data_IF_270245553342
#
_entry.id   IF_270245553342
#
_cell.length_a   1.000
_cell.length_b   1.000
_cell.length_c   1.000
_cell.angle_alpha   90.00
_cell.angle_beta   90.00
_cell.angle_gamma   90.00
#
_symmetry.space_group_name_H-M   'P 1'
#
loop_
_entity.id
_entity.type
_entity.pdbx_description
1 polymer ?
#
# COMPACT_ATOMS: atom_id res chain seq x y z
N UNK A 1 -2.23 1.22 -20.00
CA UNK A 1 -0.43 0.87 -19.82
C UNK A 1 -0.93 -0.12 -19.05
N UNK A 2 -0.13 -1.49 -18.78
CA UNK A 2 0.21 -2.11 -18.14
C UNK A 2 0.17 -1.48 -16.06
N UNK A 3 -1.39 -2.29 -15.10
CA UNK A 3 -0.98 -1.51 -14.17
C UNK A 3 -0.49 -2.69 -12.89
N UNK A 4 0.05 -2.18 -12.38
CA UNK A 4 0.65 -3.13 -10.81
C UNK A 4 -0.12 -3.40 -9.70
N UNK A 5 -0.39 -4.56 -9.35
CA UNK A 5 -1.32 -4.68 -8.42
C UNK A 5 -0.73 -5.07 -7.04
N UNK A 6 -0.17 -4.83 -6.07
CA UNK A 6 0.19 -5.03 -4.74
C UNK A 6 -0.82 -5.62 -4.09
N UNK A 7 -0.39 -6.69 -2.98
CA UNK A 7 -1.38 -6.92 -2.27
C UNK A 7 -0.65 -6.58 -0.73
N UNK A 8 -1.59 -6.50 0.12
CA UNK A 8 -1.16 -5.70 1.77
C UNK A 8 -1.12 -7.18 2.46
N UNK A 9 -0.05 -7.01 2.70
CA UNK A 9 0.74 -8.32 3.64
C UNK A 9 0.96 -7.79 5.40
N UNK A 10 -0.17 -7.72 5.77
CA UNK A 10 0.02 -7.16 7.45
C UNK A 10 -1.07 -8.49 8.36
N UNK A 11 -1.07 -7.95 9.51
CA UNK A 11 -1.79 -8.41 10.96
C UNK A 11 -2.35 -7.18 11.28
N UNK A 12 -3.71 -7.54 12.03
CA UNK A 12 -4.12 -8.22 11.98
C UNK A 12 -4.57 -8.47 10.96
N UNK A 13 -5.57 -10.30 10.63
CA UNK A 13 -6.70 -10.64 9.37
C UNK A 13 -7.46 -11.60 10.24
N UNK A 14 -8.28 -11.99 9.45
CA UNK A 14 -9.93 -11.82 9.95
C UNK A 14 -10.86 -11.95 8.93
N UNK A 15 -12.28 -12.43 9.06
CA UNK A 15 -13.32 -12.02 8.27
C UNK A 15 -13.54 -10.17 8.77
N UNK A 16 -13.22 -9.61 9.58
CA UNK A 16 -14.07 -8.11 9.86
C UNK A 16 -12.73 -7.91 11.05
N UNK A 17 -11.24 -7.86 10.28
CA UNK A 17 -10.47 -7.46 11.69
C UNK A 17 -10.43 -6.40 12.71
N UNK A 18 -11.42 -5.34 12.26
CA UNK A 18 -11.61 -3.60 12.72
C UNK A 18 -12.12 -4.11 14.11
N UNK A 19 -13.26 -5.35 14.40
CA UNK A 19 -13.27 -5.76 15.55
C UNK A 19 -12.75 -6.66 16.33
N UNK A 20 -12.63 -6.91 17.56
CA UNK A 20 -12.05 -7.97 18.32
C UNK A 20 -12.28 -9.27 18.03
N UNK A 21 -13.60 -9.49 17.67
CA UNK A 21 -14.07 -10.80 17.55
C UNK A 21 -14.20 -11.30 16.52
N UNK A 22 -13.27 -10.69 15.22
CA UNK A 22 -13.24 -10.96 13.71
C UNK A 22 -11.78 -10.75 13.94
N UNK A 23 -10.55 -11.35 14.40
CA UNK A 23 -9.71 -10.71 14.70
C UNK A 23 -9.05 -12.49 14.75
N UNK A 24 -8.11 -12.69 13.98
CA UNK A 24 -7.52 -13.97 13.63
C UNK A 24 -6.09 -13.90 14.96
N UNK A 25 -5.73 -14.60 15.40
CA UNK A 25 -4.54 -14.43 16.32
C UNK A 25 -3.25 -14.20 15.75
N UNK A 26 -2.30 -13.14 15.96
CA UNK A 26 -1.28 -12.87 15.07
C UNK A 26 0.15 -14.19 14.76
N UNK A 27 0.01 -14.57 13.38
CA UNK A 27 0.59 -16.10 13.32
C UNK A 27 1.83 -15.65 12.04
N UNK A 28 2.93 -16.15 12.47
CA UNK A 28 3.40 -15.66 10.88
C UNK A 28 3.53 -16.78 9.80
N UNK A 29 3.33 -18.13 10.31
CA UNK A 29 3.04 -18.91 9.07
C UNK A 29 1.75 -18.50 8.42
N UNK A 30 0.74 -17.44 9.24
CA UNK A 30 -0.66 -16.71 8.39
C UNK A 30 0.35 -15.87 7.69
N UNK A 31 1.31 -14.76 7.59
CA UNK A 31 1.91 -14.16 7.18
C UNK A 31 2.74 -14.96 5.73
N UNK A 32 3.65 -16.18 5.95
CA UNK A 32 4.11 -16.44 5.19
C UNK A 32 2.77 -17.58 3.91
N UNK A 33 1.96 -17.86 4.79
CA UNK A 33 0.90 -18.39 3.79
C UNK A 33 0.55 -16.77 2.22
N UNK A 34 0.13 -16.26 3.04
CA UNK A 34 -0.39 -14.94 2.44
C UNK A 34 0.29 -14.45 1.15
N UNK A 35 2.02 -14.55 1.71
CA UNK A 35 3.35 -13.71 0.79
C UNK A 35 3.39 -15.02 -0.47
N UNK A 36 3.48 -16.38 -0.19
CA UNK A 36 3.64 -17.60 -0.84
C UNK A 36 2.30 -17.69 -2.27
N UNK A 37 1.08 -16.93 -1.43
CA UNK A 37 0.03 -17.05 -2.18
C UNK A 37 0.09 -15.74 -3.28
N UNK A 38 0.81 -14.81 -2.76
CA UNK A 38 0.64 -13.64 -3.78
C UNK A 38 1.36 -13.80 -4.70
N UNK A 39 2.59 -14.58 -3.99
CA UNK A 39 3.69 -14.62 -5.11
C UNK A 39 3.04 -15.71 -6.22
N UNK A 40 2.80 -16.75 -5.77
CA UNK A 40 1.89 -17.90 -6.76
C UNK A 40 1.46 -17.08 -7.82
N UNK A 41 0.43 -16.27 -7.42
CA UNK A 41 -0.90 -15.96 -8.10
C UNK A 41 -0.72 -14.55 -8.22
N UNK A 42 0.64 -14.32 -8.86
CA UNK A 42 1.31 -13.37 -9.74
C UNK A 42 0.76 -11.75 -9.45
N UNK A 43 0.71 -11.49 -8.54
CA UNK A 43 0.96 -10.02 -7.90
C UNK A 43 2.45 -9.52 -7.96
N UNK A 44 2.59 -8.13 -8.27
CA UNK A 44 3.51 -7.49 -8.17
C UNK A 44 4.28 -7.47 -7.21
N UNK A 45 3.59 -7.19 -5.68
CA UNK A 45 4.44 -7.11 -4.62
C UNK A 45 3.45 -7.52 -3.42
N UNK A 46 4.01 -7.06 -2.68
CA UNK A 46 3.03 -6.78 -1.20
C UNK A 46 3.48 -5.38 -0.58
N UNK A 47 2.89 -4.87 -0.05
CA UNK A 47 3.02 -4.09 0.83
C UNK A 47 2.94 -4.72 2.22
N UNK A 48 4.42 -4.58 3.34
CA UNK A 48 4.19 -4.44 4.40
C UNK A 48 4.38 -3.11 5.36
N UNK A 49 3.26 -2.96 6.13
CA UNK A 49 2.86 -1.72 7.26
C UNK A 49 4.01 -2.29 7.86
N UNK A 50 3.71 -0.69 8.87
CA UNK A 50 5.22 -0.71 9.82
C UNK A 50 4.57 -0.81 11.45
N UNK A 51 3.47 -1.59 11.53
CA UNK A 51 2.57 -1.53 12.85
C UNK A 51 1.94 -2.77 12.63
N UNK A 52 1.32 -4.06 13.34
CA UNK A 52 2.17 -4.10 14.31
C UNK A 52 3.68 -4.33 14.83
N UNK A 53 3.92 -5.03 13.25
CA UNK A 53 5.39 -5.84 13.05
C UNK A 53 6.21 -4.81 12.83
N UNK A 54 8.02 -5.37 12.60
CA UNK A 54 8.98 -4.51 12.29
C UNK A 54 8.99 -4.91 10.74
N UNK A 55 8.62 -4.42 10.03
CA UNK A 55 8.53 -4.48 8.49
C UNK A 55 10.39 -5.15 8.15
N UNK A 56 11.02 -5.20 8.12
CA UNK A 56 12.45 -5.27 7.57
C UNK A 56 12.53 -6.66 8.10
N UNK A 57 12.41 -6.97 9.24
CA UNK A 57 12.34 -8.43 10.14
C UNK A 57 11.46 -9.23 9.14
N UNK A 58 10.38 -8.98 9.04
CA UNK A 58 9.24 -9.82 8.52
C UNK A 58 9.76 -9.90 6.74
N UNK A 59 10.07 -9.13 5.95
CA UNK A 59 10.25 -9.22 4.85
C UNK A 59 11.43 -9.91 4.75
N UNK A 60 12.65 -9.98 5.13
CA UNK A 60 13.89 -10.68 5.31
C UNK A 60 13.51 -12.44 5.57
N UNK A 61 12.51 -12.08 6.55
CA UNK A 61 12.24 -13.80 6.90
C UNK A 61 11.32 -14.44 5.97
N UNK A 62 10.94 -13.64 4.78
CA UNK A 62 9.65 -13.82 3.44
C UNK A 62 10.57 -14.46 2.27
N UNK A 63 11.46 -14.13 2.34
CA UNK A 63 12.55 -14.15 1.12
C UNK A 63 12.66 -15.58 0.56
N UNK A 64 12.61 -16.36 1.51
CA UNK A 64 13.11 -17.95 1.25
C UNK A 64 12.18 -19.03 0.90
N UNK A 65 10.80 -18.31 1.36
CA UNK A 65 9.56 -18.91 1.30
C UNK A 65 9.00 -18.04 -0.96
N UNK A 66 9.25 -16.79 -0.85
CA UNK A 66 8.95 -16.57 -2.11
C UNK A 66 9.75 -16.66 -3.06
N UNK A 67 9.59 -16.63 -4.64
CA UNK A 67 10.30 -16.30 -6.15
C UNK A 67 10.40 -15.02 -6.75
N UNK A 68 9.52 -14.33 -6.72
CA UNK A 68 9.37 -13.42 -7.49
C UNK A 68 8.76 -11.39 -6.97
N UNK A 69 7.56 -12.07 -5.84
CA UNK A 69 6.66 -11.15 -5.22
C UNK A 69 7.80 -10.17 -4.65
N UNK A 70 7.80 -8.87 -4.91
CA UNK A 70 8.65 -7.80 -4.41
C UNK A 70 7.78 -7.20 -3.07
N UNK A 71 8.94 -6.71 -2.35
CA UNK A 71 8.25 -6.36 -0.70
C UNK A 71 8.43 -4.74 -0.90
N UNK A 72 7.51 -4.14 -1.28
CA UNK A 72 7.29 -2.79 -0.46
C UNK A 72 7.12 -2.61 1.21
N UNK A 73 8.36 -1.82 1.46
CA UNK A 73 8.60 -2.06 2.67
C UNK A 73 8.50 -0.98 3.26
N UNK A 74 7.65 -0.67 4.47
CA UNK A 74 7.18 0.84 5.36
C UNK A 74 8.19 0.93 6.05
N UNK A 75 8.84 2.50 6.08
CA UNK A 75 10.09 2.42 6.35
C UNK A 75 9.78 3.89 7.10
N UNK A 76 10.45 4.46 8.40
CA UNK A 76 10.47 5.64 8.54
C UNK A 76 12.17 5.95 9.16
N UNK A 77 11.92 7.19 8.43
CA UNK A 77 13.31 7.73 8.55
C UNK A 77 13.91 7.88 9.70
N UNK A 78 15.40 7.64 10.64
CA UNK A 78 15.60 7.83 11.64
C UNK A 78 15.47 6.39 12.58
N UNK A 79 14.48 5.63 12.16
CA UNK A 79 14.66 4.28 12.95
C UNK A 79 15.90 3.54 13.20
N UNK A 80 16.46 3.74 11.75
CA UNK A 80 17.85 3.31 11.53
C UNK A 80 18.53 4.16 11.54
N UNK A 81 19.95 4.36 11.24
CA UNK A 81 20.76 5.25 10.00
C UNK A 81 20.71 5.23 9.00
N UNK A 82 21.14 5.93 7.78
CA UNK A 82 20.83 5.96 6.80
C UNK A 82 22.10 4.56 6.03
N UNK A 83 23.33 4.19 6.91
CA UNK A 83 24.16 3.72 6.33
C UNK A 83 23.69 2.73 7.19
N UNK A 84 23.46 2.12 7.79
CA UNK A 84 22.94 0.72 8.41
C UNK A 84 21.94 0.46 7.83
N UNK A 85 20.64 1.01 7.63
CA UNK A 85 20.08 0.83 6.36
C UNK A 85 20.26 0.45 4.86
N UNK A 86 21.04 1.33 4.59
CA UNK A 86 21.64 0.90 3.18
C UNK A 86 22.76 -0.67 3.36
N UNK A 87 23.17 -0.86 4.61
CA UNK A 87 23.82 -1.93 4.63
C UNK A 87 22.92 -3.27 4.32
N UNK A 88 21.88 -3.44 5.28
CA UNK A 88 20.57 -4.35 5.23
C UNK A 88 20.05 -3.89 3.90
N UNK A 89 19.56 -3.67 3.17
CA UNK A 89 19.24 -3.33 1.99
C UNK A 89 19.93 -3.87 0.97
N UNK A 90 21.45 -3.82 0.72
CA UNK A 90 22.64 -4.10 0.21
C UNK A 90 22.46 -5.66 0.13
N UNK A 91 22.39 -6.34 1.63
CA UNK A 91 22.25 -7.76 1.73
C UNK A 91 20.75 -7.96 1.70
N UNK A 92 19.49 -7.42 1.27
CA UNK A 92 18.41 -8.09 1.40
C UNK A 92 18.20 -8.09 0.39
N UNK A 93 18.85 -7.46 -1.15
CA UNK A 93 18.74 -7.30 -2.18
C UNK A 93 20.10 -8.09 -2.73
N UNK A 94 20.93 -8.78 -2.36
CA UNK A 94 21.54 -10.14 -2.83
C UNK A 94 20.54 -11.04 -2.58
N UNK A 95 19.99 -11.38 -1.55
CA UNK A 95 19.28 -12.35 -1.25
C UNK A 95 17.95 -12.60 -1.73
N UNK A 96 17.28 -11.99 -2.10
CA UNK A 96 16.17 -11.33 -2.80
C UNK A 96 15.92 -11.22 -4.24
N UNK A 97 17.20 -11.26 -4.69
CA UNK A 97 17.58 -11.13 -6.06
C UNK A 97 16.96 -9.60 -6.57
N UNK A 98 17.21 -8.66 -6.00
CA UNK A 98 16.72 -7.55 -6.33
C UNK A 98 14.81 -7.05 -6.48
N UNK A 99 14.56 -7.79 -4.87
CA UNK A 99 12.82 -7.44 -5.09
C UNK A 99 12.46 -6.51 -3.81
N UNK A 100 13.53 -5.69 -3.49
CA UNK A 100 12.86 -4.74 -2.64
C UNK A 100 12.38 -3.41 -3.14
N UNK A 101 11.10 -2.80 -2.40
CA UNK A 101 11.13 -1.53 -2.44
C UNK A 101 11.06 -0.97 -1.75
N UNK A 102 11.05 0.72 -1.27
CA UNK A 102 10.42 0.96 0.18
C UNK A 102 9.39 1.87 0.01
N UNK A 103 8.54 1.85 0.71
CA UNK A 103 7.26 2.78 0.83
C UNK A 103 7.73 3.59 2.14
N UNK A 104 8.48 5.22 2.11
CA UNK A 104 8.72 5.90 2.45
C UNK A 104 7.46 6.78 3.53
N UNK A 105 7.80 6.25 4.47
CA UNK A 105 6.81 6.63 5.47
C UNK A 105 6.80 7.93 6.67
N UNK A 106 6.52 9.33 6.27
CA UNK A 106 7.18 10.40 6.95
C UNK A 106 6.29 10.54 8.97
N UNK A 107 5.22 9.59 8.54
CA UNK A 107 4.28 9.49 9.71
C UNK A 107 3.71 10.53 10.68
N UNK A 108 3.71 10.79 11.75
CA UNK A 108 2.97 11.99 12.11
C UNK A 108 3.92 12.10 13.59
N UNK A 109 3.84 12.94 13.79
CA UNK A 109 4.70 13.64 15.44
C UNK A 109 4.35 13.07 16.51
N UNK A 110 3.18 12.33 16.97
CA UNK A 110 3.52 11.78 17.88
C UNK A 110 4.05 9.72 18.11
N UNK A 111 4.05 9.42 16.66
CA UNK A 111 4.50 8.35 16.18
C UNK A 111 5.56 8.34 16.38
N UNK A 112 6.28 9.17 15.48
CA UNK A 112 7.48 9.06 15.60
C UNK A 112 8.19 9.48 16.59
N UNK A 113 8.00 9.85 17.90
CA UNK A 113 8.33 10.80 19.12
C UNK A 113 8.86 8.91 19.63
N UNK A 114 7.96 8.07 19.25
CA UNK A 114 8.16 6.73 20.09
C UNK A 114 9.38 6.44 19.53
N UNK A 115 9.72 6.45 18.29
CA UNK A 115 10.70 5.80 17.84
C UNK A 115 11.87 6.48 17.71
N UNK A 116 11.96 7.86 18.67
CA UNK A 116 13.32 8.98 19.28
C UNK A 116 13.61 10.09 18.15
N UNK A 117 12.24 10.58 17.24
CA UNK A 117 12.53 11.01 16.16
C UNK A 117 11.89 12.20 16.50
N UNK A 118 12.08 13.36 16.99
CA UNK A 118 11.54 14.60 17.49
C UNK A 118 11.08 15.98 16.46
N UNK A 119 11.23 15.68 15.63
CA UNK A 119 11.47 16.87 14.75
C UNK A 119 10.04 17.24 14.57
N UNK A 120 9.20 18.43 14.19
CA UNK A 120 7.93 19.05 13.99
C UNK A 120 7.78 18.67 12.52
N UNK A 121 6.56 18.93 12.20
CA UNK A 121 5.63 18.71 10.95
C UNK A 121 6.86 18.60 9.83
N UNK A 122 7.52 19.99 9.55
CA UNK A 122 7.49 20.65 8.40
C UNK A 122 9.33 20.18 8.33
N UNK A 123 10.03 20.07 9.47
CA UNK A 123 11.18 20.14 9.52
C UNK A 123 11.55 18.76 9.23
N UNK A 124 10.46 17.82 9.82
CA UNK A 124 10.69 16.60 9.22
C UNK A 124 11.01 16.01 7.77
N UNK A 125 10.23 16.74 7.41
CA UNK A 125 10.04 16.54 5.50
C UNK A 125 11.70 16.89 5.48
N UNK A 126 12.36 17.91 5.59
CA UNK A 126 14.21 18.51 5.21
C UNK A 126 14.76 17.38 5.90
N UNK A 127 14.75 16.33 7.13
CA UNK A 127 14.72 15.35 7.72
C UNK A 127 15.34 14.40 7.05
N UNK A 128 14.02 13.89 6.65
CA UNK A 128 13.67 12.79 5.47
C UNK A 128 14.28 12.61 4.08
N UNK A 129 13.92 13.97 3.40
CA UNK A 129 14.71 14.28 2.56
C UNK A 129 16.42 13.97 2.65
N UNK A 130 17.00 14.64 3.13
CA UNK A 130 18.41 14.44 3.77
C UNK A 130 19.01 13.21 4.13
N UNK A 131 18.21 12.50 5.13
CA UNK A 131 18.48 10.85 5.13
C UNK A 131 18.22 9.91 4.17
N UNK A 132 17.27 9.85 2.92
CA UNK A 132 16.97 9.18 1.87
C UNK A 132 18.50 9.31 0.98
N UNK A 133 18.53 10.82 0.74
CA UNK A 133 19.67 11.04 -0.39
C UNK A 133 21.13 10.42 0.90
N UNK A 134 21.07 10.41 1.76
CA UNK A 134 22.65 9.79 2.24
C UNK A 134 21.96 8.03 2.31
N UNK A 135 21.35 7.81 2.34
CA UNK A 135 20.56 6.42 1.93
C UNK A 135 21.23 5.67 0.85
N UNK A 136 20.62 6.39 -0.13
CA UNK A 136 20.66 6.58 -1.94
C UNK A 136 22.68 6.49 -2.08
N UNK A 137 23.22 7.16 -1.48
CA UNK A 137 24.69 7.61 -1.78
C UNK A 137 25.24 6.17 -1.43
N UNK A 138 24.91 5.69 -0.15
CA UNK A 138 25.64 4.96 0.66
C UNK A 138 25.34 3.40 -0.19
N UNK A 139 23.97 3.09 -0.74
CA UNK A 139 23.25 2.01 -1.28
C UNK A 139 24.20 2.12 -2.74
N UNK A 140 24.61 3.23 -3.31
CA UNK A 140 25.13 3.29 -4.83
C UNK A 140 26.66 2.90 -4.23
N UNK A 141 27.07 2.57 -2.99
CA UNK A 141 28.59 2.16 -3.23
C UNK A 141 29.28 3.41 -2.23
N UNK A 142 28.95 4.89 -2.80
CA UNK A 142 29.72 5.91 -1.77
C UNK A 142 30.23 5.60 -0.30
N UNK A 143 31.49 5.70 -0.47
CA UNK A 143 32.26 5.55 0.89
C UNK A 143 32.72 7.14 1.60
N UNK A 144 32.67 7.97 0.95
CA UNK A 144 33.03 9.60 1.42
C UNK A 144 32.30 10.07 3.22
N UNK A 145 31.37 9.30 3.11
CA UNK A 145 30.31 9.40 4.39
C UNK A 145 29.52 11.11 3.99
N UNK A 146 28.88 11.71 4.54
CA UNK A 146 27.71 12.41 4.88
C UNK A 146 28.03 13.31 5.59
N UNK A 147 28.07 14.80 5.10
CA UNK A 147 27.84 16.03 6.22
C UNK A 147 26.80 16.89 5.89
N UNK A 148 25.62 16.52 6.39
CA UNK A 148 24.45 16.93 6.16
C UNK A 148 24.10 18.21 7.31
N UNK A 149 23.29 18.79 7.21
CA UNK A 149 22.06 19.28 8.34
C UNK A 149 21.74 18.35 9.72
N UNK A 150 20.92 17.10 9.32
CA UNK A 150 20.51 16.30 10.06
C UNK A 150 21.04 14.83 9.73
N UNK A 151 22.00 14.66 8.94
CA UNK A 151 22.50 13.49 9.05
C UNK A 151 24.19 13.52 8.78
N UNK A 152 24.88 12.97 9.42
CA UNK A 152 26.27 13.25 9.83
C UNK A 152 26.74 11.50 10.28
N UNK A 153 27.85 11.39 8.90
CA UNK A 153 27.83 10.07 9.05
C UNK A 153 29.80 10.33 8.46
N UNK A 154 30.79 9.68 9.09
CA UNK A 154 31.89 9.58 8.55
C UNK A 154 32.37 9.11 7.36
N UNK A 155 33.44 8.50 6.72
CA UNK A 155 33.84 7.95 5.53
C UNK A 155 34.72 7.24 6.01
N UNK A 156 33.96 5.61 5.41
CA UNK A 156 34.43 4.15 5.28
C UNK A 156 35.79 4.13 4.91
N UNK A 157 36.84 3.58 5.80
CA UNK A 157 38.52 3.82 5.33
C UNK A 157 38.23 3.16 4.66
N UNK A 158 39.74 3.25 3.88
CA UNK A 158 39.92 1.56 2.60
C UNK A 158 40.32 0.60 3.26
N UNK A 159 40.80 1.00 4.87
CA UNK A 159 41.19 -0.67 5.45
C UNK A 159 40.15 -1.70 5.71
N UNK A 160 38.81 -0.54 5.93
CA UNK A 160 37.40 -1.61 6.15
C UNK A 160 37.05 -2.00 4.63
N UNK A 161 37.15 -1.28 3.81
CA UNK A 161 36.78 -2.04 2.34
C UNK A 161 37.84 -2.74 2.20
N UNK A 162 39.03 -3.42 2.24
CA UNK A 162 39.82 -4.25 1.72
C UNK A 162 39.95 -5.12 2.61
N UNK A 163 39.31 -5.00 4.14
CA UNK A 163 38.94 -6.84 4.87
C UNK A 163 38.09 -7.82 4.09
N UNK A 164 39.35 -8.94 4.17
CA UNK A 164 38.08 -9.91 3.64
C UNK A 164 36.99 -10.21 4.38
N UNK A 165 36.56 -9.57 5.16
CA UNK A 165 35.11 -9.87 5.94
C UNK A 165 34.39 -8.50 5.62
N UNK A 166 35.53 -7.40 5.19
CA UNK A 166 34.60 -5.78 5.58
C UNK A 166 33.79 -5.04 4.44
N UNK A 167 33.64 -5.78 3.06
CA UNK A 167 33.11 -5.02 1.82
C UNK A 167 31.80 -5.06 2.04
N UNK A 168 30.49 -4.10 1.76
CA UNK A 168 29.61 -3.99 1.11
C UNK A 168 29.29 -5.05 0.00
N UNK A 169 28.33 -5.57 -0.12
CA UNK A 169 27.47 -6.22 -1.15
C UNK A 169 27.05 -4.90 -2.89
N UNK A 170 27.65 -4.91 -3.71
CA UNK A 170 27.29 -4.18 -4.63
C UNK A 170 25.70 -4.08 -4.48
N UNK A 171 25.61 -2.92 -5.31
CA UNK A 171 23.64 -2.05 -5.25
C UNK A 171 23.70 -3.75 -7.00
N UNK A 172 22.32 -4.62 -6.29
CA UNK A 172 21.67 -4.77 -7.20
C UNK A 172 20.82 -4.58 -7.78
N UNK A 173 19.82 -3.50 -7.60
CA UNK A 173 19.05 -2.46 -8.26
C UNK A 173 19.71 -1.20 -8.83
N UNK A 174 19.31 -0.98 -9.85
CA UNK A 174 20.39 0.40 -10.38
C UNK A 174 18.65 1.48 -10.90
N UNK A 175 18.73 2.98 -11.19
CA UNK A 175 19.76 3.35 -10.51
C UNK A 175 19.99 3.15 -8.88
N UNK A 176 18.67 2.91 -8.30
CA UNK A 176 18.81 2.69 -6.59
C UNK A 176 17.52 1.50 -6.51
N UNK A 177 17.18 1.32 -5.32
CA UNK A 177 16.13 0.67 -4.80
C UNK A 177 14.50 1.46 -5.30
N UNK A 178 13.72 1.70 -5.74
CA UNK A 178 12.70 2.19 -6.04
C UNK A 178 11.98 3.03 -4.66
N UNK A 179 11.78 4.43 -4.38
CA UNK A 179 10.87 4.58 -3.34
C UNK A 179 9.71 5.40 -3.76
N UNK A 180 9.09 4.62 -3.18
CA UNK A 180 7.46 4.96 -3.17
C UNK A 180 7.43 5.38 -1.81
N UNK A 181 6.13 6.63 -1.80
CA UNK A 181 5.36 7.28 -0.75
C UNK A 181 4.39 7.77 -1.08
N UNK A 182 3.91 8.95 0.07
CA UNK A 182 2.75 10.10 -0.04
C UNK A 182 3.30 10.81 0.72
N UNK A 183 2.45 12.20 0.69
CA UNK A 183 2.62 13.38 1.42
C UNK A 183 1.85 14.49 0.47
N UNK A 184 0.73 14.93 2.00
CA UNK A 184 -0.41 15.98 1.03
C UNK A 184 -0.29 17.16 1.67
N UNK A 185 0.58 17.46 2.46
CA UNK A 185 0.81 19.21 2.69
C UNK A 185 1.50 19.76 1.62
N UNK A 186 1.78 21.16 2.30
CA UNK A 186 2.68 21.80 0.88
C UNK A 186 4.47 20.99 1.20
N UNK A 187 4.67 21.03 2.25
CA UNK A 187 5.95 20.56 2.77
C UNK A 187 6.50 19.28 1.93
N UNK A 188 5.02 17.88 2.49
CA UNK A 188 4.71 16.58 1.73
C UNK A 188 5.15 16.46 0.40
N UNK A 189 3.83 17.50 -0.82
CA UNK A 189 4.62 17.18 -1.92
C UNK A 189 5.85 17.98 -2.52
N UNK A 190 6.37 18.70 -1.93
CA UNK A 190 7.71 19.45 -2.07
C UNK A 190 8.75 18.03 -1.83
N UNK A 191 8.75 17.56 -0.83
CA UNK A 191 9.64 16.00 -0.29
C UNK A 191 9.16 14.64 -1.43
N UNK A 192 7.90 15.00 -1.63
CA UNK A 192 7.59 13.82 -2.96
C UNK A 192 8.50 13.96 -3.78
N UNK A 193 7.88 15.03 -4.70
CA UNK A 193 8.50 15.54 -6.01
C UNK A 193 9.84 15.14 -6.26
N UNK A 194 10.66 15.50 -5.10
CA UNK A 194 12.12 15.40 -5.41
C UNK A 194 12.80 14.12 -4.86
N UNK A 195 11.92 13.27 -4.08
CA UNK A 195 12.31 12.23 -3.47
C UNK A 195 12.05 11.00 -4.41
N UNK A 196 10.51 10.96 -4.87
CA UNK A 196 9.90 9.73 -4.84
C UNK A 196 10.34 9.44 -6.20
N UNK A 197 10.05 7.89 -6.61
CA UNK A 197 9.68 7.16 -7.76
C UNK A 197 8.09 7.25 -8.18
N UNK A 198 7.24 6.41 -6.99
CA UNK A 198 6.13 6.60 -7.07
C UNK A 198 5.54 7.27 -5.86
N UNK A 199 4.72 8.33 -6.25
CA UNK A 199 3.64 8.65 -5.38
C UNK A 199 2.75 8.44 -5.25
N UNK A 200 2.36 7.91 -3.73
CA UNK A 200 0.91 7.31 -3.40
C UNK A 200 -0.20 8.17 -2.60
N UNK A 201 -1.28 7.21 -3.11
CA UNK A 201 -2.23 8.43 -2.13
C UNK A 201 -3.50 6.94 -1.90
N UNK A 202 -4.22 7.41 -0.72
CA UNK A 202 -5.18 7.42 -0.68
C UNK A 202 -6.30 7.34 -1.43
N UNK A 203 -7.18 6.32 -1.98
CA UNK A 203 -8.01 6.55 -3.14
C UNK A 203 -9.12 7.43 -2.43
N UNK A 204 -9.65 7.99 -3.84
CA UNK A 204 -10.91 9.01 -3.81
C UNK A 204 -11.98 8.43 -5.65
N UNK A 205 -12.70 9.00 -5.06
CA UNK A 205 -13.07 8.86 -6.78
C UNK A 205 -12.45 9.47 -7.82
N UNK A 206 -12.38 8.27 -9.18
CA UNK A 206 -11.39 8.48 -10.05
C UNK A 206 -11.00 9.94 -10.47
N UNK A 207 -12.10 10.50 -10.86
CA UNK A 207 -11.46 12.71 -11.16
C UNK A 207 -11.22 12.79 -10.13
N UNK A 208 -11.49 12.67 -9.06
CA UNK A 208 -11.04 13.25 -8.00
C UNK A 208 -9.53 12.94 -7.59
N UNK A 209 -9.18 11.57 -7.52
CA UNK A 209 -8.01 11.44 -7.41
C UNK A 209 -6.54 11.91 -8.47
N UNK A 210 -7.60 11.60 -9.79
CA UNK A 210 -6.73 12.02 -10.88
C UNK A 210 -6.16 13.62 -11.14
N UNK A 211 -7.22 14.47 -10.21
CA UNK A 211 -6.86 16.10 -10.30
C UNK A 211 -5.95 16.01 -9.26
N UNK A 212 -5.64 15.30 -8.17
CA UNK A 212 -4.59 15.43 -7.09
C UNK A 212 -3.65 14.92 -8.25
N UNK A 213 -3.19 13.78 -8.91
CA UNK A 213 -1.90 13.49 -9.53
C UNK A 213 -1.74 14.47 -10.75
N UNK A 214 -2.52 15.43 -11.00
CA UNK A 214 -2.00 16.55 -11.74
C UNK A 214 -1.38 17.23 -11.27
N UNK A 215 -2.02 17.92 -9.96
CA UNK A 215 -1.55 18.97 -9.09
C UNK A 215 -0.11 18.68 -8.86
N UNK A 216 -0.12 17.30 -8.78
CA UNK A 216 1.95 16.50 -7.75
C UNK A 216 2.82 16.74 -9.41
N UNK A 217 2.13 16.03 -10.38
CA UNK A 217 3.11 15.91 -11.90
C UNK A 217 3.44 17.22 -12.45
N UNK A 218 2.27 18.56 -12.40
CA UNK A 218 2.74 19.73 -12.24
C UNK A 218 4.01 20.41 -11.53
N UNK A 219 4.30 19.85 -9.70
CA UNK A 219 5.04 20.62 -9.35
C UNK A 219 6.10 19.32 -9.49
N UNK A 220 6.10 18.64 -9.51
CA UNK A 220 7.49 17.77 -10.33
C UNK A 220 7.95 18.12 -11.73
N UNK A 221 6.53 18.37 -12.36
CA UNK A 221 7.43 18.93 -13.73
C UNK A 221 8.77 20.87 -13.79
N UNK A 222 7.82 21.64 -12.34
CA UNK A 222 9.05 22.68 -12.35
C UNK A 222 10.33 22.57 -12.14
N UNK A 223 10.38 20.95 -11.43
CA UNK A 223 12.00 20.80 -11.43
C UNK A 223 12.60 19.37 -11.88
N UNK A 224 12.06 19.17 -13.25
CA UNK A 224 12.40 18.29 -14.27
C UNK A 224 12.12 17.00 -14.01
N UNK A 225 11.08 16.33 -13.53
CA UNK A 225 10.97 14.84 -13.10
C UNK A 225 10.13 14.69 -13.12
N UNK A 226 9.40 13.38 -13.29
CA UNK A 226 8.28 12.69 -13.52
C UNK A 226 8.34 11.85 -12.29
N UNK A 227 7.18 11.61 -12.36
CA UNK A 227 6.45 10.70 -11.19
C UNK A 227 5.63 9.69 -11.63
N UNK A 228 5.99 8.43 -11.67
CA UNK A 228 4.20 7.38 -11.45
C UNK A 228 3.47 7.67 -10.21
N UNK A 229 2.36 7.07 -10.19
CA UNK A 229 1.20 7.52 -9.22
C UNK A 229 0.82 6.04 -9.07
N UNK A 230 0.48 5.66 -7.66
CA UNK A 230 -0.44 4.66 -7.27
C UNK A 230 -1.64 5.29 -6.15
N UNK A 231 -1.95 4.11 -6.01
CA UNK A 231 -3.45 4.49 -4.83
C UNK A 231 -3.61 2.76 -4.18
N UNK A 232 -3.62 3.33 -2.77
CA UNK A 232 -4.53 2.06 -1.96
C UNK A 232 -5.81 2.01 -1.54
N UNK A 233 -6.37 1.09 -1.66
CA UNK A 233 -7.49 0.67 -1.44
C UNK A 233 -8.22 -0.63 -1.50
N UNK A 234 -9.35 -0.95 -0.34
CA UNK A 234 -9.77 -2.21 -0.32
C UNK A 234 -10.97 -2.60 -1.43
N UNK A 235 -11.03 -3.86 -1.51
CA UNK A 235 -11.77 -4.57 -2.98
C UNK A 235 -12.51 -5.57 -1.96
N UNK A 236 -13.92 -5.37 -2.92
CA UNK A 236 -14.87 -6.69 -2.88
C UNK A 236 -15.20 -6.97 -4.15
N UNK A 237 -14.79 -8.35 -4.60
CA UNK A 237 -14.95 -8.46 -6.35
C UNK A 237 -15.68 -10.02 -6.30
N UNK A 238 -16.46 -10.00 -6.59
CA UNK A 238 -17.95 -11.31 -7.07
C UNK A 238 -17.93 -11.54 -8.43
N UNK A 239 -18.29 -12.67 -8.12
CA UNK A 239 -19.19 -13.06 -9.88
C UNK A 239 -20.07 -11.85 -10.43
N UNK A 240 -20.83 -11.49 -9.20
CA UNK A 240 -22.46 -10.85 -9.79
C UNK A 240 -21.90 -9.65 -9.24
N UNK A 241 -22.57 -8.54 -9.04
CA UNK A 241 -23.01 -7.21 -8.75
C UNK A 241 -23.53 -7.53 -7.28
N UNK A 242 -24.77 -8.36 -6.92
CA UNK A 242 -25.58 -8.63 -5.96
C UNK A 242 -25.15 -9.76 -4.93
N UNK A 243 -24.02 -10.02 -5.48
CA UNK A 243 -23.24 -10.88 -4.42
C UNK A 243 -22.27 -9.63 -4.01
N UNK A 244 -21.18 -9.15 -4.38
CA UNK A 244 -20.49 -8.10 -4.21
C UNK A 244 -21.04 -7.38 -3.32
N UNK A 245 -22.06 -6.35 -3.21
CA UNK A 245 -22.88 -6.09 -1.94
C UNK A 245 -23.61 -6.59 -1.15
N UNK A 246 -23.88 -7.94 -1.14
CA UNK A 246 -24.09 -8.34 -0.47
C UNK A 246 -22.95 -9.06 0.78
N UNK A 247 -21.79 -9.17 0.46
CA UNK A 247 -20.96 -9.03 1.38
C UNK A 247 -20.39 -7.74 2.13
N UNK A 248 -20.15 -6.78 0.93
CA UNK A 248 -20.27 -5.15 1.57
C UNK A 248 -21.25 -5.44 2.82
N UNK A 249 -22.24 -5.52 2.62
CA UNK A 249 -23.65 -4.88 3.71
C UNK A 249 -23.15 -5.97 4.96
N UNK A 250 -22.76 -7.28 4.99
CA UNK A 250 -22.62 -8.31 5.90
C UNK A 250 -21.38 -7.84 6.56
N UNK A 251 -20.18 -6.85 5.84
CA UNK A 251 -18.72 -6.83 6.65
C UNK A 251 -19.58 -5.22 7.36
N UNK A 252 -20.15 -4.82 6.75
CA UNK A 252 -20.90 -3.46 7.34
C UNK A 252 -21.53 -3.96 8.50
N UNK A 253 -21.89 -4.58 8.82
CA UNK A 253 -23.26 -5.26 9.66
C UNK A 253 -22.63 -6.06 10.92
N UNK A 254 -20.85 -6.37 10.92
CA UNK A 254 -19.95 -6.65 11.88
C UNK A 254 -19.37 -5.47 12.15
N UNK A 255 -19.96 -4.54 12.01
CA UNK A 255 -18.70 -3.07 12.51
C UNK A 255 -19.91 -2.30 13.37
N UNK A 256 -19.51 -2.52 14.98
CA UNK A 256 -20.06 -1.74 16.06
C UNK A 256 -20.25 0.02 15.56
N UNK A 257 -21.76 -0.19 15.94
CA UNK A 257 -22.00 1.71 16.31
C UNK A 257 -20.76 2.36 17.26
N UNK A 258 -20.05 1.65 18.27
CA UNK A 258 -18.85 2.40 19.15
C UNK A 258 -17.69 2.04 17.53
N UNK A 259 -17.15 1.64 16.49
CA UNK A 259 -16.54 1.66 16.22
C UNK A 259 -16.98 2.84 15.28
N UNK A 260 -18.02 3.04 14.74
CA UNK A 260 -18.41 3.93 13.90
C UNK A 260 -18.32 5.17 14.72
N UNK A 261 -18.62 5.64 15.94
CA UNK A 261 -19.20 6.48 16.07
C UNK A 261 -17.63 7.12 16.67
N UNK A 262 -16.59 6.46 17.09
CA UNK A 262 -15.42 6.67 17.18
C UNK A 262 -14.36 7.41 15.61
N UNK A 263 -14.37 6.11 14.70
CA UNK A 263 -14.10 6.63 13.54
C UNK A 263 -14.66 8.05 13.26
N UNK A 264 -16.22 8.51 13.28
CA UNK A 264 -16.70 9.87 13.05
C UNK A 264 -16.15 10.60 13.92
N UNK A 265 -15.97 10.67 15.44
CA UNK A 265 -15.34 11.58 16.17
C UNK A 265 -13.77 12.22 15.86
N UNK A 266 -13.22 10.85 15.27
CA UNK A 266 -11.14 11.23 14.72
C UNK A 266 -11.82 11.94 14.03
N UNK A 267 -12.44 12.22 12.88
CA UNK A 267 -12.88 12.58 11.50
C UNK A 267 -13.23 14.19 11.80
N UNK A 268 -14.07 14.32 12.74
CA UNK A 268 -14.49 15.73 13.15
C UNK A 268 -13.32 16.80 13.35
N UNK A 269 -13.61 18.13 13.22
CA UNK A 269 -12.63 19.29 13.43
C UNK A 269 -12.47 19.38 14.50
N UNK A 270 -11.57 20.20 15.47
CA UNK A 270 -10.90 20.12 16.86
C UNK A 270 -12.42 21.05 17.07
N UNK A 271 -13.04 20.32 18.71
CA UNK A 271 -14.09 20.94 19.35
C UNK A 271 -15.33 20.98 18.69
N UNK A 272 -15.70 19.56 17.60
CA UNK A 272 -16.69 19.14 17.67
C UNK A 272 -16.68 18.29 17.67
N UNK A 273 -18.41 17.45 18.11
CA UNK A 273 -18.91 16.17 18.49
C UNK A 273 -19.66 15.48 17.17
N UNK A 274 -20.17 14.30 17.67
CA UNK A 274 -20.84 13.29 16.79
C UNK A 274 -22.57 14.71 16.82
N UNK A 275 -22.70 14.99 17.95
CA UNK A 275 -24.12 15.64 17.90
C UNK A 275 -24.42 17.08 17.43
N UNK A 276 -23.00 17.62 17.50
CA UNK A 276 -23.05 18.94 17.06
C UNK A 276 -22.12 19.36 15.92
N UNK A 277 -22.03 18.46 14.95
CA UNK A 277 -21.39 18.51 13.54
C UNK A 277 -22.91 18.41 12.38
N UNK A 278 -22.31 19.30 11.45
CA UNK A 278 -23.64 19.87 10.20
C UNK A 278 -22.56 19.40 9.36
N UNK A 279 -23.67 18.78 8.15
CA UNK A 279 -22.15 18.43 6.68
C UNK A 279 -23.70 19.10 5.84
N UNK A 280 -22.54 20.08 4.98
CA UNK A 280 -23.64 20.90 3.66
C UNK A 280 -23.88 19.59 2.99
N UNK A 281 -22.77 18.42 2.73
CA UNK A 281 -23.13 17.11 1.85
C UNK A 281 -24.43 16.57 2.39
N UNK A 282 -25.64 16.62 1.61
CA UNK A 282 -26.88 15.56 2.50
C UNK A 282 -26.49 14.12 2.15
N UNK A 283 -25.58 13.67 2.00
CA UNK A 283 -25.04 12.11 2.03
C UNK A 283 -24.54 11.88 2.94
N UNK A 284 -23.31 12.37 3.30
CA UNK A 284 -23.01 12.51 5.01
C UNK A 284 -23.60 12.99 5.21
N UNK A 285 -24.46 14.05 5.97
CA UNK A 285 -25.50 14.70 6.71
C UNK A 285 -26.61 13.27 7.04
N UNK A 286 -26.46 12.73 6.13
CA UNK A 286 -27.92 11.29 6.33
C UNK A 286 -27.35 10.03 7.16
N UNK A 287 -25.72 10.30 6.99
CA UNK A 287 -25.02 9.02 7.57
C UNK A 287 -24.50 9.27 9.07
N UNK A 288 -24.03 10.56 9.00
CA UNK A 288 -24.13 10.90 10.75
C UNK A 288 -25.58 10.97 11.18
N UNK A 289 -26.67 11.19 11.01
CA UNK A 289 -27.99 11.35 11.53
C UNK A 289 -28.21 9.17 11.46
N UNK A 290 -28.26 8.72 10.66
CA UNK A 290 -28.27 7.56 11.04
C UNK A 290 -27.54 6.95 12.56
N UNK A 291 -25.81 7.35 12.07
CA UNK A 291 -25.17 6.72 13.55
C UNK A 291 -26.11 7.68 14.67
N UNK A 292 -26.46 8.41 14.70
CA UNK A 292 -26.77 9.39 16.12
C UNK A 292 -28.07 8.72 16.37
N UNK A 293 -28.67 8.20 15.17
CA UNK A 293 -29.95 7.65 15.96
C UNK A 293 -29.96 5.89 15.97
N UNK A 294 -28.27 5.85 16.02
CA UNK A 294 -28.13 4.37 17.17
C UNK A 294 -28.32 3.32 16.02
N UNK A 295 -27.96 3.67 14.77
CA UNK A 295 -28.49 2.90 13.45
C UNK A 295 -26.70 3.17 12.42
N UNK A 296 -26.80 1.63 12.08
CA UNK A 296 -25.64 1.92 10.71
C UNK A 296 -26.17 2.14 9.61
N UNK A 297 -26.04 3.11 8.40
CA UNK A 297 -26.45 3.35 6.94
C UNK A 297 -26.30 1.66 6.32
N UNK A 298 -27.12 1.77 5.67
CA UNK A 298 -26.77 0.58 4.35
C UNK A 298 -25.68 0.80 3.74
N UNK A 299 -24.94 -0.46 3.31
CA UNK A 299 -23.80 -0.29 2.31
C UNK A 299 -24.02 0.22 1.08
N UNK A 300 -25.19 0.22 0.32
CA UNK A 300 -25.52 1.11 -0.91
C UNK A 300 -26.04 2.49 -0.61
N UNK A 301 -25.86 2.84 0.77
CA UNK A 301 -25.92 4.50 1.21
C UNK A 301 -24.65 4.71 1.26
N UNK A 302 -23.48 4.21 1.20
CA UNK A 302 -21.85 4.81 1.62
C UNK A 302 -21.66 5.06 -0.11
N UNK A 303 -22.15 4.22 -0.80
CA UNK A 303 -21.51 4.50 -2.37
C UNK A 303 -21.35 5.67 -3.02
N UNK A 304 -20.33 6.11 -3.21
CA UNK A 304 -19.82 7.86 -3.45
C UNK A 304 -19.81 8.17 -4.54
N UNK A 305 -19.61 6.95 -5.32
CA UNK A 305 -19.23 6.40 -7.36
C UNK A 305 -19.89 5.54 -7.31
N UNK A 306 -19.48 5.27 -9.10
CA UNK A 306 -19.89 3.50 -9.07
C UNK A 306 -18.93 3.08 -8.86
N UNK A 307 -19.44 2.16 -7.75
CA UNK A 307 -18.47 0.72 -7.60
C UNK A 307 -17.75 1.08 -6.39
N UNK A 308 -17.39 2.57 -5.90
CA UNK A 308 -16.64 3.21 -5.11
C UNK A 308 -17.22 3.38 -3.66
N UNK A 309 -16.92 2.63 -2.63
CA UNK A 309 -17.52 2.46 -1.48
C UNK A 309 -16.74 3.07 -0.32
N UNK A 310 -17.47 3.40 0.74
CA UNK A 310 -16.70 3.75 2.10
C UNK A 310 -17.30 2.78 2.93
N UNK A 311 -16.27 1.72 3.39
CA UNK A 311 -16.79 0.92 4.21
C UNK A 311 -15.41 0.76 5.58
N UNK A 312 -15.33 -0.26 6.24
CA UNK A 312 -14.53 -0.47 7.84
C UNK A 312 -13.52 -1.14 7.15
N UNK A 313 -12.23 -1.04 7.75
CA UNK A 313 -11.17 -0.86 7.94
C UNK A 313 -10.03 -1.07 9.22
N UNK A 314 -8.80 -1.75 8.90
CA UNK A 314 -7.75 -1.95 10.15
C UNK A 314 -7.55 -0.35 10.45
N UNK A 315 -7.73 0.44 9.75
CA UNK A 315 -7.19 1.80 9.92
C UNK A 315 -8.86 2.63 10.47
N UNK A 316 -9.46 2.06 10.57
CA UNK A 316 -11.24 2.96 11.13
C UNK A 316 -12.22 2.78 10.01
N UNK A 317 -12.98 3.37 10.11
CA UNK A 317 -13.91 3.58 9.56
C UNK A 317 -14.11 5.02 9.08
N UNK A 318 -14.05 5.24 7.41
CA UNK A 318 -14.31 6.74 7.20
C UNK A 318 -15.41 6.73 6.30
N UNK A 319 -16.34 6.57 7.30
CA UNK A 319 -17.60 7.29 6.88
C UNK A 319 -18.17 8.57 6.45
N UNK A 320 -17.25 9.61 6.74
CA UNK A 320 -17.54 11.07 6.22
C UNK A 320 -16.76 11.27 4.91
N UNK A 321 -15.60 10.14 4.32
CA UNK A 321 -15.06 10.59 3.13
C UNK A 321 -13.86 9.75 2.93
N UNK A 322 -13.70 9.93 1.81
CA UNK A 322 -12.42 8.80 1.15
C UNK A 322 -11.39 8.87 1.77
N UNK A 323 -11.23 7.53 1.55
CA UNK A 323 -8.96 7.46 2.65
C UNK A 323 -8.91 5.93 2.48
N UNK A 324 -8.35 5.90 4.06
CA UNK A 324 -8.11 3.73 4.21
C UNK A 324 -8.90 2.56 4.12
N UNK A 325 -10.52 3.25 4.34
CA UNK A 325 -11.80 2.48 4.20
C UNK A 325 -12.69 3.02 3.12
N UNK A 326 -11.77 3.20 2.13
CA UNK A 326 -12.12 3.26 0.41
C UNK A 326 -12.50 2.10 -0.51
N UNK A 327 -13.45 1.53 -0.86
CA UNK A 327 -13.50 0.39 -1.39
C UNK A 327 -13.46 0.14 -3.22
N UNK A 328 -13.42 -0.77 -3.81
CA UNK A 328 -14.10 -0.96 -5.10
C UNK A 328 -14.88 -2.38 -4.46
N UNK A 329 -16.46 -2.09 -5.29
CA UNK A 329 -17.28 -3.18 -4.90
C UNK A 329 -17.79 -3.67 -6.37
N UNK A 330 -18.06 -4.79 -6.70
CA UNK A 330 -18.62 -5.10 -7.66
C UNK A 330 -18.86 -6.75 -8.38
N UNK A 331 -19.06 -6.53 -9.55
CA UNK A 331 -18.88 -7.83 -10.04
C UNK A 331 -17.27 -7.46 -10.70
N UNK A 332 -16.63 -8.87 -11.22
CA UNK A 332 -14.81 -8.35 -11.80
C UNK A 332 -15.39 -7.64 -13.03
N UNK A 333 -15.97 -7.14 -14.11
CA UNK A 333 -16.00 -6.49 -14.96
C UNK A 333 -16.38 -5.39 -14.69
N UNK A 334 -17.14 -5.04 -13.44
CA UNK A 334 -17.19 -3.55 -13.51
C UNK A 334 -16.57 -2.97 -12.10
N UNK A 335 -15.53 -3.85 -11.82
CA UNK A 335 -14.10 -3.46 -10.72
C UNK A 335 -13.29 -3.29 -11.77
N UNK A 336 -13.27 -3.98 -12.91
CA UNK A 336 -12.31 -4.03 -14.01
C UNK A 336 -12.16 -2.50 -14.99
N UNK A 337 -13.47 -2.28 -15.24
CA UNK A 337 -13.39 -1.07 -15.36
C UNK A 337 -13.58 0.40 -14.66
N UNK A 338 -13.43 -0.28 -13.66
CA UNK A 338 -13.34 1.27 -12.71
C UNK A 338 -11.73 1.11 -12.28
N UNK A 339 -11.19 0.56 -12.85
CA UNK A 339 -9.71 0.18 -12.89
C UNK A 339 -8.96 1.02 -14.09
N UNK A 340 -9.59 0.84 -15.09
CA UNK A 340 -9.32 1.43 -16.38
C UNK A 340 -9.67 2.62 -16.44
N UNK A 341 -10.66 3.37 -15.19
CA UNK A 341 -10.98 4.71 -15.48
C UNK A 341 -9.88 4.89 -14.49
N UNK A 342 -9.88 5.25 -13.45
CA UNK A 342 -7.96 5.10 -12.02
C UNK A 342 -7.32 5.49 -13.40
N UNK A 343 -6.37 4.14 -13.95
CA UNK A 343 -5.85 4.26 -15.26
C UNK A 343 -6.07 5.06 -16.20
N UNK A 344 -6.93 6.08 -16.51
CA UNK A 344 -7.15 7.01 -17.51
C UNK A 344 -6.88 7.87 -16.54
N UNK A 345 -7.09 7.95 -15.23
CA UNK A 345 -7.07 9.27 -14.75
C UNK A 345 -5.01 8.91 -14.06
N UNK A 346 -4.17 8.41 -14.44
CA UNK A 346 -3.13 8.71 -14.34
C UNK A 346 -2.52 7.35 -13.42
N UNK A 347 -3.23 6.24 -12.77
CA UNK A 347 -2.53 5.88 -11.63
C UNK A 347 -1.99 4.16 -12.43
N UNK A 348 -1.15 3.90 -12.02
CA UNK A 348 -0.20 3.04 -12.95
C UNK A 348 0.09 1.85 -11.62
N UNK A 349 -0.60 2.35 -10.37
CA UNK A 349 -0.64 1.03 -9.05
C UNK A 349 -1.51 0.79 -8.22
N UNK A 350 -2.02 -0.32 -7.88
CA UNK A 350 -2.57 -0.43 -6.84
C UNK A 350 -2.49 -1.46 -5.91
N UNK A 351 -2.62 -0.31 -4.53
CA UNK A 351 -2.49 -1.89 -3.86
C UNK A 351 -3.53 -1.83 -2.84
N UNK A 352 -3.99 -3.25 -2.82
CA UNK A 352 -5.40 -3.81 -2.69
C UNK A 352 -5.31 -4.69 -1.62
N UNK A 353 -5.85 -4.52 -0.77
CA UNK A 353 -6.68 -5.42 0.35
C UNK A 353 -7.83 -5.75 0.32
N UNK A 354 -8.41 -7.04 0.90
CA UNK A 354 -9.80 -7.58 1.25
C UNK A 354 -9.68 -8.25 2.35
N UNK A 355 -10.80 -8.79 3.24
CA UNK A 355 -10.71 -9.56 4.29
C UNK A 355 -11.50 -10.50 4.42
N UNK A 356 -10.86 -12.30 5.04
CA UNK A 356 -9.63 -12.14 5.25
C UNK A 356 -8.46 -12.06 3.73
N UNK A 357 -7.53 -11.77 4.30
CA UNK A 357 -6.40 -11.21 3.20
C UNK A 357 -5.94 -12.23 2.15
N UNK A 358 -6.13 -13.90 2.72
CA UNK A 358 -5.52 -15.05 1.66
C UNK A 358 -6.74 -14.90 0.57
N UNK A 359 -8.18 -15.07 1.12
CA UNK A 359 -9.29 -15.62 0.41
C UNK A 359 -9.37 -15.04 0.00
N UNK A 360 -9.75 -13.22 0.16
CA UNK A 360 -9.52 -12.03 -1.01
C UNK A 360 -8.77 -12.31 -2.29
N UNK A 361 -7.33 -12.66 -1.79
CA UNK A 361 -6.21 -12.50 -2.83
C UNK A 361 -6.40 -13.50 -3.91
N UNK A 362 -7.16 -14.84 -3.42
CA UNK A 362 -7.52 -15.92 -4.57
C UNK A 362 -8.76 -14.96 -5.52
N UNK A 363 -9.48 -14.73 -5.06
CA UNK A 363 -10.84 -14.36 -5.60
C UNK A 363 -10.47 -13.37 -6.24
N UNK A 364 -9.71 -12.26 -6.10
CA UNK A 364 -9.18 -11.04 -6.97
C UNK A 364 -8.43 -11.63 -7.96
N UNK A 365 -7.20 -12.48 -7.72
CA UNK A 365 -6.28 -12.80 -9.00
C UNK A 365 -7.55 -14.00 -9.89
N UNK A 366 -8.48 -14.58 -9.68
CA UNK A 366 -9.11 -15.60 -10.33
C UNK A 366 -10.47 -15.01 -10.85
N UNK A 367 -10.53 -13.84 -10.42
CA UNK A 367 -12.05 -12.91 -11.04
C UNK A 367 -11.23 -11.95 -11.68
N UNK A 368 -10.76 -11.17 -11.56
CA UNK A 368 -10.28 -9.74 -11.95
C UNK A 368 -8.82 -9.78 -12.82
N UNK A 369 -7.61 -10.47 -12.39
CA UNK A 369 -6.49 -10.28 -12.93
C UNK A 369 -6.92 -10.88 -14.52
N UNK A 370 -7.48 -11.57 -14.86
CA UNK A 370 -7.78 -11.96 -16.67
C UNK A 370 -8.48 -10.90 -17.53
N UNK A 371 -9.30 -9.55 -16.75
CA UNK A 371 -9.94 -8.83 -17.50
C UNK A 371 -8.78 -7.39 -17.25
N UNK A 372 -7.38 -7.49 -16.80
CA UNK A 372 -6.50 -6.74 -16.47
C UNK A 372 -5.32 -6.97 -17.62
N UNK A 373 -4.93 -6.07 -17.99
CA UNK A 373 -3.20 -5.57 -18.49
C UNK A 373 -2.56 -5.29 -17.45
N UNK A 374 -1.42 -6.61 -17.15
CA UNK A 374 -1.28 -6.43 -15.67
C UNK A 374 0.57 -6.36 -15.92
N UNK A 375 1.21 -5.47 -15.19
CA UNK A 375 3.07 -5.55 -15.33
C UNK A 375 2.48 -6.61 -13.84
N UNK A 376 3.42 -7.66 -13.92
CA UNK A 376 3.56 -8.35 -12.90
C UNK A 376 4.82 -8.20 -12.45
N UNK A 377 6.39 -7.47 -13.26
CA UNK A 377 7.65 -7.46 -13.33
C UNK A 377 7.84 -8.99 -13.43
N UNK A 378 7.53 -9.43 -14.12
CA UNK A 378 8.40 -10.93 -14.56
C UNK A 378 7.45 -11.51 -15.38
N UNK A 379 7.78 -12.45 -16.74
CA UNK A 379 7.36 -12.98 -17.37
C UNK A 379 6.18 -14.19 -16.85
N UNK A 380 5.31 -13.88 -16.90
CA UNK A 380 4.11 -14.75 -16.51
C UNK A 380 4.01 -16.00 -17.84
N UNK A 381 4.50 -17.46 -17.40
CA UNK A 381 3.65 -18.32 -18.71
C UNK A 381 2.20 -18.18 -19.03
N UNK A 382 2.12 -17.42 -20.04
CA UNK A 382 0.25 -17.53 -20.26
C UNK A 382 0.49 -19.11 -20.96
N UNK A 383 -0.25 -19.93 -20.13
CA UNK A 383 -0.48 -21.02 -21.02
C UNK A 383 -1.68 -20.92 -21.97
N UNK A 384 -1.67 -20.74 -23.52
CA UNK A 384 -2.34 -20.33 -24.73
C UNK A 384 -3.48 -21.16 -24.38
N UNK A 385 -4.44 -20.62 -24.59
CA UNK A 385 -6.18 -21.44 -24.59
C UNK A 385 -5.60 -22.46 -25.89
N UNK A 386 -4.68 -22.83 -26.76
CA UNK A 386 -4.23 -23.20 -27.96
C UNK A 386 -3.35 -24.34 -27.41
N UNK A 387 -2.96 -24.31 -26.53
CA UNK A 387 -1.73 -25.37 -26.09
C UNK A 387 -2.24 -26.67 -26.21
N UNK A 388 -1.58 -27.77 -26.72
CA UNK A 388 -1.87 -28.86 -27.68
C UNK A 388 -2.27 -30.02 -26.37
N UNK A 389 -1.36 -29.85 -25.40
CA UNK A 389 -1.70 -30.84 -24.36
C UNK A 389 -3.08 -31.07 -23.56
N UNK A 390 -3.94 -30.09 -23.77
CA UNK A 390 -4.94 -29.97 -23.08
C UNK A 390 -6.00 -30.67 -24.06
N UNK A 391 -5.76 -30.60 -25.17
CA UNK A 391 -6.87 -31.27 -26.25
C UNK A 391 -6.80 -33.17 -26.20
N UNK A 392 -5.69 -33.11 -26.05
CA UNK A 392 -4.55 -34.88 -26.17
C UNK A 392 -5.33 -35.88 -24.54
N UNK A 393 -5.75 -34.86 -23.46
CA UNK A 393 -6.03 -35.61 -22.44
C UNK A 393 -7.98 -35.81 -22.60
N UNK A 394 -8.31 -35.17 -23.12
CA UNK A 394 -9.57 -35.44 -23.60
C UNK A 394 -9.77 -36.10 -24.87
N UNK A 395 -9.07 -37.00 -25.49
CA UNK A 395 -9.36 -37.32 -26.63
C UNK A 395 -9.18 -38.99 -26.02
N UNK A 396 -8.37 -39.23 -25.12
CA UNK A 396 -7.79 -40.58 -24.37
C UNK A 396 -9.23 -41.06 -24.04
N UNK A 397 -10.10 -40.29 -22.94
CA UNK A 397 -11.20 -40.69 -22.09
C UNK A 397 -12.41 -40.64 -23.44
N UNK A 398 -12.37 -40.98 -24.17
CA UNK A 398 -13.74 -41.56 -25.55
C UNK A 398 -13.36 -42.60 -26.21
N UNK A 399 -12.39 -43.25 -26.25
CA UNK A 399 -11.69 -44.17 -27.08
C UNK A 399 -12.30 -45.61 -26.26
#
# INVERSE_FOLDING_TARGET
MAVKILWYLTTPDGPYPWEPEGRWKPDFEHLKQLAVASDRLGYYGSLLGSSPNESLAVSAALIDATQRLRFLVAQHPGELSPAVLAKWALTFDQFSNGRLLFNVVNGNDAGLATLGVHYPHDERYDFSLEYWRAFQSFYAGDTSGYDGQYVKLAPRTPAAAHHPLGGWHPPKQKPGIPLWGAGTSGPGVAHSVQLLDVYLSFANTPPKLGEKFRKVAAEAAKIGRELTFGTRLQIIVRETEEEAWAHAEKLLQRTSLQTARTAIERQLPPGETLDSFHSDDPQIQRNVEAIRAGRLPKARDLEIYPNVWLGPSLFGFNILGPAAGTYLVGSAEQVAERIREYEAQGTSAFILSGFPLIDEAHRVADLLFPLLDLDHGFDVPRLRADAPVLQRANARERA
#
